data_IF_196217065222
#
_entry.id   IF_196217065222
#
_cell.length_a   1.000
_cell.length_b   1.000
_cell.length_c   1.000
_cell.angle_alpha   90.00
_cell.angle_beta   90.00
_cell.angle_gamma   90.00
#
_symmetry.space_group_name_H-M   'P 1'
#
loop_
_entity.id
_entity.type
_entity.pdbx_description
1 polymer ?
#
# COMPACT_ATOMS: atom_id res chain seq x y z
N UNK A 1 35.07 6.74 -61.21
CA UNK A 1 35.77 6.51 -59.96
C UNK A 1 34.54 6.56 -58.74
N UNK A 2 34.05 4.97 -58.53
CA UNK A 2 33.19 4.79 -56.98
C UNK A 2 33.64 5.11 -55.69
N UNK A 3 33.77 6.19 -55.48
CA UNK A 3 34.23 6.46 -53.96
C UNK A 3 33.46 4.90 -52.95
N UNK A 4 34.63 4.50 -52.85
CA UNK A 4 35.10 3.39 -51.36
C UNK A 4 34.07 4.18 -50.46
N UNK A 5 32.98 3.44 -49.60
CA UNK A 5 32.22 4.09 -48.47
C UNK A 5 32.76 3.39 -47.50
N UNK A 6 33.85 3.81 -46.75
CA UNK A 6 33.99 3.63 -45.43
C UNK A 6 33.34 3.63 -44.55
N UNK A 7 33.11 1.86 -44.13
CA UNK A 7 32.11 1.52 -43.32
C UNK A 7 32.05 1.25 -41.85
N UNK A 8 31.96 1.65 -41.41
CA UNK A 8 32.01 2.21 -39.84
C UNK A 8 31.23 1.22 -38.95
N UNK A 9 31.54 0.57 -37.83
CA UNK A 9 31.19 -0.39 -37.12
C UNK A 9 30.08 -0.22 -36.25
N UNK A 10 28.83 -0.82 -36.12
CA UNK A 10 27.59 -0.22 -35.35
C UNK A 10 27.88 0.76 -33.76
N UNK A 11 28.57 0.01 -33.22
CA UNK A 11 29.22 0.17 -31.67
C UNK A 11 29.92 1.71 -31.94
N UNK A 12 31.07 1.47 -32.51
CA UNK A 12 32.03 3.05 -32.98
C UNK A 12 31.12 4.03 -33.04
N UNK A 13 30.50 3.53 -34.03
CA UNK A 13 29.20 5.21 -34.12
C UNK A 13 28.11 5.62 -33.00
N UNK A 14 27.97 4.54 -32.21
CA UNK A 14 27.19 4.84 -31.21
C UNK A 14 27.63 5.60 -29.61
N UNK A 15 28.93 4.66 -29.61
CA UNK A 15 29.70 5.38 -28.77
C UNK A 15 30.67 6.79 -28.99
N UNK A 16 31.00 7.01 -30.17
CA UNK A 16 31.13 8.45 -30.36
C UNK A 16 30.15 9.57 -30.23
N UNK A 17 28.93 8.87 -30.51
CA UNK A 17 27.41 9.76 -30.62
C UNK A 17 27.43 10.12 -28.64
N UNK A 18 27.62 9.13 -27.89
CA UNK A 18 27.79 9.01 -26.91
C UNK A 18 28.61 10.15 -26.01
N UNK A 19 29.83 10.12 -26.51
CA UNK A 19 30.75 10.38 -26.16
C UNK A 19 30.72 12.56 -26.17
N UNK A 20 30.24 12.62 -27.43
CA UNK A 20 29.55 13.68 -27.96
C UNK A 20 28.96 14.65 -27.26
N UNK A 21 27.35 13.85 -26.58
CA UNK A 21 26.86 14.17 -25.87
C UNK A 21 26.96 14.33 -24.42
N UNK A 22 28.24 13.49 -23.84
CA UNK A 22 28.25 13.59 -22.12
C UNK A 22 29.36 14.70 -21.80
N UNK A 23 30.07 14.49 -22.79
CA UNK A 23 31.19 15.60 -23.05
C UNK A 23 31.23 16.94 -23.53
N UNK A 24 29.88 17.16 -23.63
CA UNK A 24 29.37 18.59 -24.74
C UNK A 24 30.53 19.00 -25.41
N UNK A 25 31.26 18.37 -25.64
CA UNK A 25 32.05 18.31 -27.17
C UNK A 25 31.39 19.02 -28.30
N UNK A 26 32.18 19.60 -29.23
CA UNK A 26 31.31 20.21 -30.59
C UNK A 26 31.93 19.42 -31.88
N UNK A 27 30.74 18.96 -32.55
CA UNK A 27 30.92 17.98 -33.77
C UNK A 27 32.02 18.28 -34.23
N UNK A 28 32.13 18.88 -34.81
CA UNK A 28 33.28 19.56 -35.26
C UNK A 28 35.06 19.56 -34.69
N UNK A 29 35.40 19.74 -33.48
CA UNK A 29 36.22 18.85 -32.64
C UNK A 29 36.09 17.21 -32.91
N UNK A 30 35.16 16.82 -32.42
CA UNK A 30 35.19 15.25 -32.92
C UNK A 30 35.45 14.93 -34.32
N UNK A 31 34.84 15.46 -35.25
CA UNK A 31 35.28 15.03 -36.67
C UNK A 31 36.77 15.27 -37.15
N UNK A 32 37.52 16.34 -36.40
CA UNK A 32 39.13 16.56 -36.58
C UNK A 32 40.25 15.44 -35.51
N UNK A 33 39.56 15.32 -34.42
CA UNK A 33 39.86 14.08 -33.79
C UNK A 33 39.87 12.88 -33.94
N UNK A 34 39.08 12.26 -34.90
CA UNK A 34 38.73 11.09 -35.13
C UNK A 34 38.86 11.19 -36.82
N UNK A 35 39.16 12.08 -37.17
CA UNK A 35 39.87 11.93 -38.56
C UNK A 35 37.96 11.68 -39.50
N UNK A 36 37.09 11.93 -39.41
CA UNK A 36 35.61 11.42 -39.97
C UNK A 36 34.93 12.98 -40.54
N UNK A 37 34.10 12.61 -41.77
CA UNK A 37 33.73 14.01 -41.99
C UNK A 37 32.59 14.16 -41.26
N UNK A 38 32.82 15.38 -40.94
CA UNK A 38 31.61 16.11 -40.10
C UNK A 38 29.95 15.92 -40.46
N UNK A 39 29.65 15.67 -41.38
CA UNK A 39 28.48 15.47 -42.07
C UNK A 39 28.01 14.43 -42.39
N UNK A 40 29.14 13.00 -41.79
CA UNK A 40 28.85 11.62 -41.34
C UNK A 40 28.35 11.84 -40.03
N UNK A 41 29.30 12.14 -39.18
CA UNK A 41 29.03 12.67 -37.73
C UNK A 41 27.69 12.92 -37.14
N UNK A 42 26.97 14.44 -38.14
CA UNK A 42 26.02 14.80 -37.73
C UNK A 42 24.73 13.79 -38.31
N UNK A 43 24.87 12.87 -39.46
CA UNK A 43 24.29 12.09 -39.67
C UNK A 43 23.76 11.05 -38.55
N UNK A 44 25.37 10.62 -38.14
CA UNK A 44 24.58 9.54 -36.61
C UNK A 44 24.29 10.09 -35.98
N UNK A 45 24.74 11.72 -35.63
CA UNK A 45 23.96 11.91 -34.40
C UNK A 45 22.35 12.18 -34.34
N UNK A 46 21.95 12.52 -35.86
CA UNK A 46 20.28 12.62 -36.03
C UNK A 46 19.77 11.23 -35.97
N UNK A 47 20.58 10.00 -36.31
CA UNK A 47 20.34 8.53 -36.21
C UNK A 47 20.39 8.07 -34.52
N UNK A 48 21.45 8.56 -34.11
CA UNK A 48 20.78 7.88 -32.31
C UNK A 48 21.29 8.93 -32.02
N UNK A 49 20.23 10.14 -31.38
CA UNK A 49 19.95 11.44 -30.84
C UNK A 49 18.56 10.74 -30.29
N UNK A 50 18.00 9.87 -31.54
CA UNK A 50 16.49 9.58 -31.43
C UNK A 50 16.24 8.02 -31.13
N UNK A 51 17.46 7.20 -30.95
CA UNK A 51 17.13 6.27 -30.25
C UNK A 51 17.01 5.56 -29.10
N UNK A 52 16.03 5.93 -27.78
CA UNK A 52 16.15 5.58 -26.46
C UNK A 52 17.03 4.60 -26.41
N UNK A 53 18.15 4.68 -25.48
CA UNK A 53 18.97 3.21 -25.08
C UNK A 53 17.52 2.15 -24.76
N UNK A 54 17.90 0.94 -25.37
CA UNK A 54 17.13 -0.22 -25.46
C UNK A 54 18.38 -0.81 -24.33
N UNK A 55 18.11 -0.28 -23.08
CA UNK A 55 18.39 -0.93 -21.60
C UNK A 55 17.89 -1.99 -22.08
N UNK A 56 18.73 -3.20 -22.35
CA UNK A 56 19.04 -4.89 -22.28
C UNK A 56 19.48 -5.00 -21.05
N UNK A 57 18.87 -5.05 -19.78
CA UNK A 57 19.14 -6.26 -19.14
C UNK A 57 17.87 -6.65 -18.69
N UNK A 58 17.59 -7.55 -19.15
CA UNK A 58 16.43 -8.04 -18.75
C UNK A 58 16.21 -8.69 -17.28
N UNK A 59 15.85 -8.13 -16.57
CA UNK A 59 15.49 -8.51 -15.02
C UNK A 59 13.89 -9.18 -15.28
N UNK A 60 13.42 -10.13 -15.62
CA UNK A 60 12.33 -10.67 -16.15
C UNK A 60 11.62 -10.45 -15.40
N UNK A 61 10.13 -10.29 -15.59
CA UNK A 61 8.34 -10.17 -15.73
C UNK A 61 8.58 -10.84 -14.12
N UNK A 62 9.19 -11.33 -13.51
CA UNK A 62 9.25 -11.54 -12.23
C UNK A 62 9.08 -10.93 -11.09
N UNK A 63 10.09 -10.26 -11.09
CA UNK A 63 10.04 -9.22 -9.90
C UNK A 63 9.35 -7.99 -10.06
N UNK A 64 8.31 -7.87 -10.96
CA UNK A 64 7.02 -7.20 -11.22
C UNK A 64 5.91 -7.76 -10.82
N UNK A 65 5.57 -8.83 -11.26
CA UNK A 65 4.47 -9.85 -10.83
C UNK A 65 5.15 -10.06 -9.19
N UNK A 66 6.26 -10.49 -8.59
CA UNK A 66 5.97 -10.49 -7.00
C UNK A 66 6.05 -9.45 -6.33
N UNK A 67 6.27 -8.63 -7.16
CA UNK A 67 6.24 -6.72 -6.10
C UNK A 67 4.78 -6.89 -6.19
N UNK A 68 3.89 -7.08 -7.39
CA UNK A 68 2.71 -6.59 -7.40
C UNK A 68 2.10 -7.55 -6.36
N UNK A 69 2.11 -9.14 -6.52
CA UNK A 69 1.66 -9.96 -5.46
C UNK A 69 1.68 -9.60 -3.95
N UNK A 70 3.04 -9.12 -3.69
CA UNK A 70 3.44 -8.53 -2.48
C UNK A 70 2.64 -7.32 -2.21
N UNK A 71 3.30 -6.79 -3.41
CA UNK A 71 1.32 -5.35 -2.97
C UNK A 71 0.50 -5.67 -2.71
N UNK A 72 0.14 -6.57 -3.34
CA UNK A 72 -1.58 -7.33 -3.15
C UNK A 72 -1.90 -7.65 -1.64
N UNK A 73 -0.84 -8.48 -1.26
CA UNK A 73 -0.65 -9.25 0.08
C UNK A 73 -0.32 -7.89 1.27
N UNK A 74 0.54 -7.03 0.90
CA UNK A 74 0.34 -6.19 2.04
C UNK A 74 -0.80 -5.71 2.09
N UNK A 75 -1.47 -4.85 0.92
CA UNK A 75 -3.08 -4.53 0.82
C UNK A 75 -3.77 -5.35 1.64
N UNK A 76 -3.71 -6.38 1.45
CA UNK A 76 -4.44 -7.84 2.00
C UNK A 76 -4.59 -7.67 3.36
N UNK A 77 -3.43 -7.70 3.91
CA UNK A 77 -2.99 -7.60 5.61
C UNK A 77 -2.98 -5.95 5.96
N UNK A 78 -3.03 -4.94 5.69
CA UNK A 78 -3.28 -3.69 6.01
C UNK A 78 -4.78 -3.40 6.35
N UNK A 79 -5.59 -3.98 4.82
CA UNK A 79 -7.24 -4.20 5.03
C UNK A 79 -7.61 -4.95 6.17
N UNK A 80 -6.74 -6.05 6.54
CA UNK A 80 -7.15 -7.07 7.15
C UNK A 80 -6.57 -6.74 9.20
N UNK A 81 -5.71 -5.38 9.01
CA UNK A 81 -4.70 -5.28 9.93
C UNK A 81 -3.65 -6.31 10.44
N UNK A 82 -2.28 -6.29 9.85
CA UNK A 82 -1.56 -6.90 10.37
C UNK A 82 -1.03 -7.96 11.47
N UNK A 83 -1.35 -6.94 12.66
CA UNK A 83 -1.43 -7.13 13.59
C UNK A 83 -2.29 -8.80 13.44
N UNK A 84 -3.50 -8.37 13.48
CA UNK A 84 -4.40 -9.93 13.06
C UNK A 84 -3.92 -10.86 11.96
N UNK A 85 -3.37 -10.44 11.48
CA UNK A 85 -3.02 -11.04 10.43
C UNK A 85 -1.34 -11.98 10.47
N UNK A 86 -0.72 -11.62 11.48
CA UNK A 86 0.72 -12.30 12.18
C UNK A 86 0.53 -14.22 12.43
N UNK A 87 2.00 -14.24 12.08
CA UNK A 87 1.90 -15.71 12.52
C UNK A 87 1.51 -16.20 14.13
N UNK A 88 1.88 -15.11 14.88
CA UNK A 88 2.23 -15.59 16.50
C UNK A 88 0.69 -15.17 16.96
N UNK A 89 -0.13 -14.33 15.92
CA UNK A 89 -1.75 -14.03 16.61
C UNK A 89 -2.83 -15.27 16.18
N UNK A 90 -2.22 -15.68 14.90
CA UNK A 90 -3.41 -17.03 14.35
C UNK A 90 -2.83 -18.12 14.96
N UNK A 91 -1.58 -18.28 15.65
CA UNK A 91 -0.86 -19.65 16.24
C UNK A 91 -1.49 -19.39 17.25
N UNK A 92 -1.79 -18.18 18.00
CA UNK A 92 -2.36 -18.28 19.59
C UNK A 92 -3.67 -18.25 19.33
N UNK A 93 -4.39 -17.41 18.54
CA UNK A 93 -6.01 -18.73 18.09
C UNK A 93 -6.25 -19.68 17.73
N UNK A 94 -5.29 -20.57 17.22
CA UNK A 94 -5.40 -21.60 17.07
C UNK A 94 -5.41 -22.95 18.44
N UNK A 95 -4.13 -22.48 19.30
CA UNK A 95 -3.86 -22.93 20.29
C UNK A 95 -5.40 -22.81 21.76
N UNK A 96 -6.06 -21.51 21.47
CA UNK A 96 -7.24 -21.51 22.03
C UNK A 96 -8.75 -21.92 21.48
N UNK A 97 -8.66 -22.50 20.40
CA UNK A 97 -9.62 -22.76 19.53
C UNK A 97 -10.45 -22.35 19.04
N UNK A 98 -9.77 -20.66 18.77
CA UNK A 98 -11.05 -20.06 18.58
C UNK A 98 -11.14 -20.00 16.59
N UNK A 99 -12.07 -19.86 16.15
CA UNK A 99 -12.28 -19.91 14.75
C UNK A 99 -12.43 -18.35 13.99
N UNK A 100 -10.92 -18.19 12.99
CA UNK A 100 -10.87 -16.90 12.74
C UNK A 100 -11.76 -17.07 11.24
N UNK A 101 -12.61 -16.29 11.48
CA UNK A 101 -13.79 -15.19 10.43
C UNK A 101 -12.89 -14.35 9.66
N UNK A 102 -11.86 -14.25 9.21
CA UNK A 102 -11.35 -13.28 8.18
C UNK A 102 -12.63 -12.79 7.10
N UNK A 103 -13.84 -11.85 6.83
CA UNK A 103 -14.57 -11.60 6.05
C UNK A 103 -13.95 -11.47 4.46
N UNK A 104 -14.72 -11.57 3.60
CA UNK A 104 -14.35 -11.89 2.45
C UNK A 104 -13.97 -9.99 2.18
N UNK A 105 -13.20 -9.60 1.18
CA UNK A 105 -13.09 -8.30 0.99
C UNK A 105 -14.30 -7.81 0.31
N UNK A 106 -14.75 -6.64 0.88
CA UNK A 106 -16.12 -5.74 0.19
C UNK A 106 -17.35 -5.79 1.11
N UNK A 107 -17.12 -6.94 2.31
CA UNK A 107 -18.38 -7.03 2.92
C UNK A 107 -18.07 -5.96 4.56
N UNK A 108 -18.66 -4.58 3.92
CA UNK A 108 -19.08 -3.80 4.86
C UNK A 108 -19.86 -4.11 6.21
N UNK A 109 -21.04 -4.74 5.94
CA UNK A 109 -21.60 -4.74 6.94
C UNK A 109 -21.19 -5.77 8.38
N UNK A 110 -20.11 -6.66 8.06
CA UNK A 110 -19.44 -6.97 9.46
C UNK A 110 -18.54 -6.13 10.07
N UNK A 111 -18.52 -5.48 9.03
CA UNK A 111 -17.58 -4.59 10.49
C UNK A 111 -18.59 -2.80 11.04
N UNK A 112 -19.77 -2.76 10.21
CA UNK A 112 -20.18 -1.85 10.42
C UNK A 112 -20.76 -1.60 11.77
N UNK A 113 -20.75 -2.39 12.77
CA UNK A 113 -21.29 -2.37 13.68
C UNK A 113 -20.29 -1.63 14.61
N UNK A 114 -18.99 -2.33 14.57
CA UNK A 114 -17.81 -1.49 15.26
C UNK A 114 -17.48 -0.28 14.62
N UNK A 115 -17.53 0.26 13.20
CA UNK A 115 -17.54 1.29 12.77
C UNK A 115 -18.29 2.53 13.76
N UNK A 116 -19.36 2.08 13.61
CA UNK A 116 -20.65 2.99 14.29
C UNK A 116 -19.90 2.83 15.75
N UNK A 117 -19.12 2.13 16.41
CA UNK A 117 -18.87 2.16 18.02
C UNK A 117 -17.61 3.00 17.56
N UNK A 118 -17.17 2.79 17.38
CA UNK A 118 -15.77 3.66 16.84
C UNK A 118 -15.70 5.39 16.39
N UNK A 119 -17.05 5.68 15.27
CA UNK A 119 -16.90 6.66 15.45
C UNK A 119 -17.91 7.34 16.21
N UNK A 120 -18.67 6.86 17.38
CA UNK A 120 -18.85 6.88 18.86
C UNK A 120 -18.16 7.67 19.53
N UNK A 121 -17.82 6.73 19.73
CA UNK A 121 -15.94 6.92 20.50
C UNK A 121 -15.46 7.81 20.41
N UNK A 122 -15.09 8.07 19.36
CA UNK A 122 -14.15 9.16 18.91
C UNK A 122 -14.84 10.54 19.26
N UNK A 123 -15.81 10.10 18.48
CA UNK A 123 -16.83 11.65 18.92
C UNK A 123 -16.81 11.98 20.30
N UNK A 124 -17.41 11.62 20.80
CA UNK A 124 -18.00 11.44 22.44
C UNK A 124 -16.86 11.79 23.64
N UNK A 125 -15.96 10.65 23.28
CA UNK A 125 -14.97 10.70 24.25
C UNK A 125 -13.42 11.19 23.98
N UNK A 126 -13.01 10.85 22.22
CA UNK A 126 -11.85 11.22 22.23
C UNK A 126 -11.63 12.77 21.99
N UNK A 127 -12.19 13.52 20.86
CA UNK A 127 -11.93 14.73 20.10
C UNK A 127 -12.84 15.71 21.55
N UNK A 128 -13.49 15.45 22.22
CA UNK A 128 -13.88 16.29 23.63
C UNK A 128 -12.99 16.30 24.99
N UNK A 129 -11.58 15.36 24.96
CA UNK A 129 -10.70 15.36 25.43
C UNK A 129 -9.20 15.70 24.95
N UNK A 130 -8.33 16.01 26.17
CA UNK A 130 -6.86 16.35 25.63
C UNK A 130 -6.11 15.29 26.65
N UNK A 131 -5.84 14.37 26.14
CA UNK A 131 -4.98 13.16 27.70
C UNK A 131 -3.28 13.63 27.21
N UNK A 132 -3.14 14.15 28.64
CA UNK A 132 -1.51 14.34 29.41
C UNK A 132 -0.84 12.91 28.86
N UNK A 133 -1.20 11.80 29.71
CA UNK A 133 -0.73 10.87 29.20
C UNK A 133 -1.73 9.44 28.81
N UNK A 134 -0.80 8.58 28.39
CA UNK A 134 -1.60 7.46 28.26
C UNK A 134 -2.24 6.68 28.84
N UNK A 135 -1.64 6.78 30.40
CA UNK A 135 -2.43 5.86 31.48
C UNK A 135 -3.87 6.67 31.66
N UNK A 136 -3.88 7.61 31.45
CA UNK A 136 -5.50 9.14 31.36
C UNK A 136 -6.95 8.56 30.25
N UNK A 137 -5.70 8.19 29.17
CA UNK A 137 -6.16 8.01 27.78
C UNK A 137 -7.11 6.71 27.93
N UNK A 138 -6.22 5.38 28.90
CA UNK A 138 -6.84 4.17 28.85
C UNK A 138 -8.16 4.53 30.23
N UNK A 139 -7.86 5.56 31.13
CA UNK A 139 -8.66 5.28 32.21
C UNK A 139 -10.24 5.65 31.40
N UNK A 140 -10.21 7.04 30.61
CA UNK A 140 -11.21 7.71 29.95
C UNK A 140 -11.74 6.55 29.05
N UNK A 141 -11.22 5.48 27.75
CA UNK A 141 -11.73 5.18 27.60
C UNK A 141 -12.30 3.80 28.35
N UNK A 142 -11.91 3.31 28.82
CA UNK A 142 -12.74 2.06 30.16
C UNK A 142 -13.65 2.76 30.42
N UNK A 143 -13.53 3.66 31.10
CA UNK A 143 -15.26 4.59 31.78
C UNK A 143 -15.97 4.67 30.96
N UNK A 144 -15.57 5.17 29.53
CA UNK A 144 -16.90 5.65 28.63
C UNK A 144 -17.36 4.37 28.35
N UNK A 145 -16.35 3.34 28.02
CA UNK A 145 -17.14 1.65 27.68
C UNK A 145 -18.35 1.08 28.49
N UNK A 146 -17.40 1.39 29.85
CA UNK A 146 -18.24 0.18 30.89
C UNK A 146 -19.34 1.11 31.77
N UNK A 147 -18.45 2.38 32.08
CA UNK A 147 -19.61 3.09 33.32
C UNK A 147 -20.85 3.57 32.09
N UNK A 148 -20.71 4.22 30.70
CA UNK A 148 -21.45 5.31 29.96
C UNK A 148 -21.79 4.04 28.71
N UNK A 149 -21.35 3.93 27.80
CA UNK A 149 -21.88 2.98 26.70
C UNK A 149 -22.94 1.73 26.88
N UNK A 150 -21.73 0.83 27.85
CA UNK A 150 -23.09 -0.38 27.88
C UNK A 150 -23.71 -0.41 28.89
N UNK A 151 -24.00 0.58 30.12
CA UNK A 151 -24.80 0.93 31.06
C UNK A 151 -25.74 1.72 30.79
N UNK A 152 -25.36 3.00 30.31
CA UNK A 152 -26.21 3.87 29.84
C UNK A 152 -26.74 4.49 28.55
N UNK A 153 -25.77 4.23 27.79
CA UNK A 153 -26.31 4.94 26.60
C UNK A 153 -27.41 4.61 25.54
N UNK A 154 -28.68 5.00 25.64
CA UNK A 154 -29.47 4.25 24.99
C UNK A 154 -29.11 4.39 23.19
N UNK A 155 -29.33 3.24 22.69
CA UNK A 155 -29.20 2.82 21.18
C UNK A 155 -30.98 2.59 20.32
N UNK A 156 -30.83 3.70 19.45
CA UNK A 156 -32.19 3.46 18.65
C UNK A 156 -32.19 1.94 17.75
N UNK A 157 -31.19 1.35 17.46
CA UNK A 157 -31.61 0.09 16.83
C UNK A 157 -32.21 -1.00 18.22
N UNK A 158 -31.69 -0.90 19.06
CA UNK A 158 -31.71 -1.53 20.12
C UNK A 158 -33.30 -1.09 20.89
N UNK A 159 -33.97 -0.07 20.35
CA UNK A 159 -35.41 0.22 21.19
C UNK A 159 -35.34 1.13 22.46
N UNK A 160 -33.78 1.83 22.02
CA UNK A 160 -34.35 3.11 23.22
C UNK A 160 -33.56 2.82 24.34
N UNK A 161 -32.99 1.46 24.68
CA UNK A 161 -32.40 0.94 25.92
C UNK A 161 -30.71 0.68 25.75
N UNK A 162 -30.05 0.80 26.92
CA UNK A 162 -28.44 0.59 26.77
C UNK A 162 -28.63 -1.10 26.55
N UNK A 163 -26.93 -1.19 26.09
CA UNK A 163 -26.75 -2.65 25.87
C UNK A 163 -26.96 -3.69 26.76
N UNK A 164 -26.35 -3.35 28.07
CA UNK A 164 -26.46 -4.15 29.30
C UNK A 164 -27.83 -4.48 29.68
N UNK A 165 -29.20 -3.73 29.66
CA UNK A 165 -30.56 -4.24 29.37
C UNK A 165 -30.89 -4.50 28.53
N UNK A 166 -30.60 -4.43 27.25
CA UNK A 166 -30.94 -5.35 25.80
C UNK A 166 -30.58 -6.62 26.53
N UNK A 167 -29.52 -7.05 26.71
CA UNK A 167 -28.46 -8.13 27.10
C UNK A 167 -29.02 -9.42 28.17
N UNK A 168 -29.34 -8.32 29.36
CA UNK A 168 -30.48 -8.87 30.32
C UNK A 168 -31.66 -9.65 29.93
N UNK A 169 -32.74 -8.64 28.90
CA UNK A 169 -33.76 -8.82 28.46
C UNK A 169 -33.71 -9.86 27.52
N UNK A 170 -32.92 -9.94 26.79
CA UNK A 170 -32.46 -11.68 25.98
C UNK A 170 -32.20 -12.57 26.96
N UNK A 171 -31.57 -12.58 27.68
CA UNK A 171 -31.08 -13.50 28.18
C UNK A 171 -32.39 -13.70 29.73
N UNK A 172 -33.25 -13.19 29.95
CA UNK A 172 -34.46 -13.42 30.71
C UNK A 172 -35.23 -14.18 29.92
N UNK A 173 -35.45 -13.92 28.53
CA UNK A 173 -36.46 -14.23 27.95
C UNK A 173 -36.04 -15.52 27.18
N UNK A 174 -34.65 -15.63 26.93
CA UNK A 174 -34.25 -17.23 26.87
C UNK A 174 -34.35 -18.32 27.61
N UNK A 175 -34.16 -18.09 29.19
CA UNK A 175 -34.78 -18.61 30.23
C UNK A 175 -35.89 -18.82 30.19
N UNK A 176 -37.23 -18.18 29.99
CA UNK A 176 -38.72 -18.29 29.99
C UNK A 176 -38.64 -19.43 28.92
N UNK A 177 -37.91 -19.49 27.25
CA UNK A 177 -38.22 -20.30 26.58
C UNK A 177 -37.59 -21.47 27.03
N UNK A 178 -36.78 -21.97 27.42
CA UNK A 178 -36.06 -23.32 28.05
C UNK A 178 -36.48 -23.91 29.06
N UNK A 179 -37.86 -23.22 30.10
CA UNK A 179 -38.26 -23.59 31.25
C UNK A 179 -39.71 -24.12 30.55
#
# INVERSE_FOLDING_TARGET
MTKKQRRYEEDFKRQTVRYILEEAKSVAQVARELKINENTLHGWMKKYKQEPEITETQTFRSEDHEVRELKKRIRILEDRGSQYASNDYQQLLQEHHFQVSMSRRGNCYDNACMESFHSLIKKECIYLNRFRTRKEAKQAIFEYIECFYNRKRSHSALGYVSPCEFEAAYYANQRKVAA
#
